data_IF_228937367423
#
_entry.id   IF_228937367423
#
_cell.length_a   1.000
_cell.length_b   1.000
_cell.length_c   1.000
_cell.angle_alpha   90.00
_cell.angle_beta   90.00
_cell.angle_gamma   90.00
#
_symmetry.space_group_name_H-M   'P 1'
#
loop_
_entity.id
_entity.type
_entity.pdbx_description
1 polymer ?
#
# COMPACT_ATOMS: atom_id res chain seq x y z
N UNK A 1 -12.74 2.19 18.16
CA UNK A 1 -12.82 2.43 17.05
C UNK A 1 -11.67 1.73 16.50
N UNK A 2 -11.16 1.36 15.05
CA UNK A 2 -10.33 0.72 14.49
C UNK A 2 -9.34 2.34 14.40
N UNK A 3 -8.38 2.01 15.15
CA UNK A 3 -7.27 3.31 14.66
C UNK A 3 -6.43 2.79 12.90
N UNK A 4 -5.16 1.59 13.42
CA UNK A 4 -4.59 1.31 12.65
C UNK A 4 -5.36 0.04 11.87
N UNK A 5 -4.92 -0.23 10.79
CA UNK A 5 -4.59 -0.97 9.93
C UNK A 5 -3.38 -1.70 9.31
N UNK A 6 -3.82 -3.26 9.60
CA UNK A 6 -1.93 -3.96 9.46
C UNK A 6 -3.11 -4.75 7.98
N UNK A 7 -2.09 -4.25 6.76
CA UNK A 7 -2.28 -4.37 5.38
C UNK A 7 -1.03 -5.34 4.87
N UNK A 8 -1.20 -6.49 4.53
CA UNK A 8 0.04 -7.00 3.59
C UNK A 8 -0.15 -7.47 2.08
N UNK A 9 0.77 -6.73 1.45
CA UNK A 9 1.22 -6.43 0.08
C UNK A 9 1.87 -7.89 -0.48
N UNK A 10 1.56 -8.47 -1.38
CA UNK A 10 2.32 -9.53 -1.85
C UNK A 10 2.70 -9.84 -3.29
N UNK A 11 3.73 -9.86 -3.53
CA UNK A 11 3.85 -10.05 -5.22
C UNK A 11 4.67 -11.66 -5.29
N UNK A 12 3.84 -12.37 -6.34
CA UNK A 12 4.37 -13.49 -6.74
C UNK A 12 5.57 -13.32 -7.94
N UNK A 13 6.74 -13.80 -7.10
CA UNK A 13 7.82 -13.77 -7.68
C UNK A 13 7.57 -14.86 -9.37
N UNK A 14 7.27 -14.72 -10.54
CA UNK A 14 7.70 -15.76 -11.47
C UNK A 14 9.22 -16.30 -11.80
N UNK A 15 10.23 -15.33 -11.43
CA UNK A 15 11.68 -16.20 -11.82
C UNK A 15 12.09 -16.60 -10.50
N UNK A 16 12.89 -17.64 -10.38
CA UNK A 16 13.94 -18.51 -9.49
C UNK A 16 14.83 -17.36 -9.63
N UNK A 17 15.52 -16.50 -8.82
CA UNK A 17 16.16 -15.92 -8.50
C UNK A 17 16.93 -16.13 -6.79
N UNK A 18 18.86 -16.38 -7.00
CA UNK A 18 19.10 -16.81 -5.70
C UNK A 18 18.47 -15.98 -4.37
N UNK A 19 18.47 -14.72 -5.21
CA UNK A 19 17.46 -14.16 -3.71
C UNK A 19 16.39 -14.75 -3.42
N UNK A 20 15.36 -14.73 -3.90
CA UNK A 20 14.34 -15.66 -3.85
C UNK A 20 14.49 -17.15 -3.36
N UNK A 21 15.34 -17.74 -3.26
CA UNK A 21 15.61 -19.44 -3.40
C UNK A 21 15.27 -19.54 -1.71
N UNK A 22 15.10 -19.22 -0.60
CA UNK A 22 14.24 -19.24 0.73
C UNK A 22 13.02 -18.58 0.82
N UNK A 23 12.51 -17.89 -0.33
CA UNK A 23 11.06 -17.09 0.44
C UNK A 23 10.61 -17.30 -1.49
N UNK A 24 9.82 -18.25 -1.52
CA UNK A 24 8.99 -18.11 -3.25
C UNK A 24 7.89 -16.71 -3.14
N UNK A 25 7.86 -15.90 -1.86
CA UNK A 25 6.87 -14.77 -1.79
C UNK A 25 7.10 -13.64 -1.05
N UNK A 26 7.27 -12.22 -2.27
CA UNK A 26 7.81 -11.11 -1.34
C UNK A 26 6.71 -11.07 -0.72
N UNK A 27 6.78 -9.81 0.32
CA UNK A 27 5.51 -9.27 0.76
C UNK A 27 6.32 -7.91 1.62
N UNK A 28 5.69 -7.03 1.50
CA UNK A 28 5.70 -5.32 2.52
C UNK A 28 4.40 -5.72 3.44
N UNK A 29 4.43 -5.85 4.60
CA UNK A 29 3.64 -5.51 5.65
C UNK A 29 3.29 -3.83 5.90
N UNK A 30 2.10 -3.39 5.55
CA UNK A 30 2.00 -1.60 5.94
C UNK A 30 1.35 -1.91 7.26
N UNK A 31 1.42 -1.04 8.03
CA UNK A 31 0.89 -0.27 9.21
C UNK A 31 0.30 1.56 8.80
N UNK A 32 -0.87 1.39 8.49
CA UNK A 32 -1.45 2.28 8.45
C UNK A 32 -2.65 2.62 9.03
N UNK A 33 -3.10 4.65 9.14
CA UNK A 33 -3.99 4.91 9.69
C UNK A 33 -5.12 5.10 9.19
N UNK A 34 -5.96 4.06 10.30
CA UNK A 34 -7.15 3.69 9.56
C UNK A 34 -8.13 5.07 8.93
N UNK A 35 -7.90 6.26 9.19
CA UNK A 35 -8.59 7.33 8.71
C UNK A 35 -8.30 8.18 7.54
N UNK A 36 -7.18 8.03 7.27
CA UNK A 36 -6.36 8.12 6.35
C UNK A 36 -5.40 7.54 5.19
N UNK A 37 -5.27 6.23 5.58
CA UNK A 37 -4.38 5.54 5.08
C UNK A 37 -3.27 5.84 4.64
N UNK A 38 -2.32 6.84 5.28
CA UNK A 38 -1.08 6.91 5.44
C UNK A 38 -0.52 5.86 6.59
N UNK A 39 0.82 5.69 5.83
CA UNK A 39 1.77 4.52 6.22
C UNK A 39 2.66 5.28 7.36
N UNK A 40 2.62 4.57 8.44
CA UNK A 40 2.84 4.84 9.68
C UNK A 40 4.29 4.11 9.92
N UNK A 41 4.10 2.74 9.45
CA UNK A 41 4.84 1.82 9.83
C UNK A 41 5.01 0.86 8.26
N UNK A 42 6.37 0.33 8.54
CA UNK A 42 6.47 -1.02 7.46
C UNK A 42 7.46 -1.87 7.64
N UNK A 43 7.82 -3.27 7.55
CA UNK A 43 8.43 -4.56 7.29
C UNK A 43 8.76 -4.94 5.96
N UNK A 44 9.55 -5.39 5.10
CA UNK A 44 10.03 -6.36 3.77
C UNK A 44 10.73 -7.62 3.73
N UNK A 45 10.27 -8.22 3.41
CA UNK A 45 10.97 -9.61 3.29
C UNK A 45 12.49 -9.36 2.17
N UNK A 46 13.57 -8.57 2.75
CA UNK A 46 14.89 -8.95 2.52
C UNK A 46 15.50 -8.69 3.73
N UNK A 47 16.65 -9.76 3.28
CA UNK A 47 18.07 -10.29 4.11
C UNK A 47 18.31 -9.05 4.96
N UNK A 48 18.85 -7.86 3.84
CA UNK A 48 19.82 -6.99 4.71
C UNK A 48 18.80 -5.56 4.96
N UNK A 49 19.26 -5.39 6.34
CA UNK A 49 18.63 -3.87 7.07
C UNK A 49 19.01 -2.45 5.78
N UNK A 50 19.60 -2.47 5.20
CA UNK A 50 19.87 -1.75 4.67
C UNK A 50 18.72 -1.29 3.36
N UNK A 51 18.75 -2.58 2.86
CA UNK A 51 17.72 -2.34 1.85
C UNK A 51 16.12 -1.96 2.41
N UNK A 52 16.07 -3.07 3.71
CA UNK A 52 14.88 -2.48 4.15
C UNK A 52 14.59 -1.00 4.73
N UNK A 53 15.70 -0.49 4.97
CA UNK A 53 15.91 0.75 5.54
C UNK A 53 15.53 1.60 4.20
N UNK A 54 16.11 1.10 3.26
CA UNK A 54 15.87 2.44 1.72
C UNK A 54 14.31 2.21 1.41
N UNK A 55 13.61 0.79 1.46
CA UNK A 55 12.39 0.43 0.87
C UNK A 55 11.22 1.68 1.71
N UNK A 56 11.86 0.84 3.52
CA UNK A 56 11.11 2.10 4.28
C UNK A 56 10.80 3.21 4.13
N UNK A 57 11.97 4.40 3.79
CA UNK A 57 12.20 5.51 3.14
C UNK A 57 11.22 5.61 2.47
N UNK A 58 11.36 5.13 1.12
CA UNK A 58 10.06 5.41 0.34
C UNK A 58 8.73 5.55 0.32
N UNK A 59 8.61 4.80 1.10
CA UNK A 59 6.75 4.62 1.67
C UNK A 59 6.34 5.27 2.48
N UNK A 60 7.07 5.62 4.19
CA UNK A 60 6.89 6.07 5.19
C UNK A 60 6.16 7.52 4.73
N UNK A 61 4.85 8.15 5.54
CA UNK A 61 4.04 9.22 5.06
C UNK A 61 3.55 9.21 3.79
N UNK A 62 3.61 8.36 3.02
CA UNK A 62 2.81 7.96 1.76
C UNK A 62 1.62 7.25 2.37
N UNK A 63 0.66 7.86 1.29
CA UNK A 63 -0.83 7.34 1.47
C UNK A 63 -1.59 6.21 0.60
N UNK A 64 -2.16 4.63 1.10
CA UNK A 64 -2.82 4.33 0.36
C UNK A 64 -3.79 4.32 -0.08
N UNK A 65 -4.61 5.32 0.09
CA UNK A 65 -6.02 6.13 -0.80
C UNK A 65 -5.93 5.46 -1.91
N UNK A 66 -4.17 5.43 -2.95
CA UNK A 66 -4.73 5.44 -4.02
C UNK A 66 -3.44 5.40 -4.51
N UNK A 67 -3.14 5.01 -5.44
CA UNK A 67 -1.91 4.67 -6.17
C UNK A 67 -0.88 5.50 -6.58
N UNK A 68 0.22 6.01 -5.94
CA UNK A 68 0.99 6.91 -6.02
C UNK A 68 1.95 6.84 -7.23
N UNK A 69 1.86 7.44 -8.53
CA UNK A 69 2.35 7.32 -9.57
C UNK A 69 3.82 7.75 -9.53
N UNK A 70 3.91 8.84 -9.01
CA UNK A 70 5.41 9.36 -8.62
C UNK A 70 6.16 8.31 -8.05
N UNK A 71 5.86 7.70 -6.63
CA UNK A 71 6.69 6.82 -6.19
C UNK A 71 6.53 5.16 -6.88
N UNK A 72 6.09 5.21 -7.77
CA UNK A 72 6.41 3.65 -8.64
C UNK A 72 7.31 4.49 -9.97
N UNK A 73 7.61 5.21 -10.67
CA UNK A 73 8.49 5.64 -11.12
C UNK A 73 9.94 5.97 -10.15
N UNK A 74 9.59 6.45 -8.90
CA UNK A 74 10.92 6.35 -8.14
C UNK A 74 11.77 5.11 -7.72
N UNK A 75 10.44 4.29 -7.46
CA UNK A 75 11.20 2.91 -6.92
C UNK A 75 11.96 2.32 -8.40
N UNK A 76 10.96 2.48 -9.72
CA UNK A 76 12.03 2.51 -10.50
C UNK A 76 12.93 2.76 -11.12
N UNK A 77 13.14 3.65 -10.98
CA UNK A 77 14.92 4.91 -11.35
C UNK A 77 15.46 4.49 -10.26
N UNK A 78 15.68 4.49 -8.36
CA UNK A 78 16.10 4.07 -7.64
C UNK A 78 16.33 2.39 -6.94
N UNK A 79 15.56 1.94 -6.73
CA UNK A 79 15.29 0.51 -6.79
C UNK A 79 16.10 -0.15 -7.11
N UNK A 80 17.22 -0.75 -7.79
CA UNK A 80 17.75 -1.01 -9.11
C UNK A 80 18.12 -2.84 -8.57
N UNK A 81 17.17 -3.57 -8.28
CA UNK A 81 17.64 -5.02 -7.74
C UNK A 81 16.19 -5.60 -8.23
N UNK A 82 16.56 -7.04 -8.23
CA UNK A 82 15.31 -8.21 -9.24
C UNK A 82 13.76 -8.35 -8.17
N UNK A 83 13.88 -7.64 -7.00
CA UNK A 83 13.02 -7.55 -6.41
C UNK A 83 11.91 -6.20 -6.87
N UNK A 84 12.49 -5.56 -7.38
CA UNK A 84 11.76 -4.56 -8.22
C UNK A 84 10.32 -3.84 -8.89
N UNK A 85 10.01 -5.23 -9.21
CA UNK A 85 8.48 -5.20 -9.60
C UNK A 85 7.65 -5.45 -8.75
N UNK A 86 8.43 -6.60 -7.90
CA UNK A 86 7.71 -7.07 -6.02
C UNK A 86 7.19 -5.62 -5.97
N UNK A 87 7.77 -5.22 -5.35
CA UNK A 87 7.56 -4.21 -4.44
C UNK A 87 6.50 -2.84 -5.09
N UNK A 88 6.45 -2.86 -6.27
CA UNK A 88 5.45 -2.19 -6.82
C UNK A 88 4.31 -3.31 -7.15
N UNK A 89 4.20 -4.20 -7.34
CA UNK A 89 2.90 -5.09 -6.74
C UNK A 89 2.39 -5.01 -5.81
N UNK A 90 3.29 -5.47 -4.43
CA UNK A 90 3.10 -5.67 -3.75
C UNK A 90 2.26 -4.43 -3.01
N UNK A 91 2.28 -2.95 -3.48
CA UNK A 91 2.02 -1.59 -2.98
C UNK A 91 0.97 -1.66 -3.94
N UNK A 92 0.84 -2.18 -5.40
CA UNK A 92 -0.32 -1.68 -5.73
C UNK A 92 -2.16 -2.56 -5.19
N UNK A 93 -1.13 -4.38 -4.80
CA UNK A 93 -2.11 -5.20 -3.73
C UNK A 93 -2.50 -4.54 -2.62
N UNK A 94 -1.50 -3.87 -1.89
CA UNK A 94 -2.08 -2.89 -0.22
C UNK A 94 -3.45 -1.99 -0.66
N UNK A 95 -3.00 -1.03 -1.73
CA UNK A 95 -3.73 -0.13 -2.45
C UNK A 95 -5.50 -0.56 -2.66
N UNK A 96 -5.57 -1.36 -3.03
CA UNK A 96 -6.36 -2.51 -3.65
C UNK A 96 -7.33 -2.94 -1.93
N UNK A 97 -6.76 -3.14 -0.88
CA UNK A 97 -7.11 -4.30 0.00
C UNK A 97 -7.60 -2.86 0.84
N UNK A 98 -6.53 -1.44 1.27
CA UNK A 98 -7.51 -0.29 1.29
C UNK A 98 -8.60 0.20 1.72
N UNK A 99 -8.19 0.24 0.00
CA UNK A 99 -9.74 0.82 -0.58
C UNK A 99 -10.63 0.27 -0.64
N UNK A 100 -10.49 -1.51 -0.35
CA UNK A 100 -12.26 -2.79 -0.13
C UNK A 100 -12.61 -2.27 1.25
N UNK A 101 -11.46 -2.32 1.88
CA UNK A 101 -12.18 -2.01 3.51
C UNK A 101 -12.41 -0.47 3.62
N UNK A 102 -12.13 0.44 2.82
CA UNK A 102 -12.79 1.93 3.25
C UNK A 102 -14.00 1.73 2.71
N UNK A 103 -14.20 1.34 1.31
CA UNK A 103 -15.78 1.03 0.72
C UNK A 103 -16.46 0.41 2.25
N UNK A 104 -16.34 -0.37 2.51
CA UNK A 104 -16.97 -0.83 3.58
C UNK A 104 -16.91 -0.57 4.71
N UNK A 105 -16.13 0.44 5.47
CA UNK A 105 -16.07 0.78 6.83
C UNK A 105 -16.69 2.26 6.73
N UNK A 106 -16.25 2.72 5.93
CA UNK A 106 -16.60 4.55 5.61
C UNK A 106 -17.35 4.65 4.13
N UNK A 107 -18.66 3.77 3.69
CA UNK A 107 -19.28 4.24 3.13
C UNK A 107 -19.60 5.79 2.51
N UNK A 108 -18.57 6.06 1.20
CA UNK A 108 -18.51 7.45 1.12
C UNK A 108 -20.12 8.44 0.76
N UNK A 109 -19.95 9.07 2.05
CA UNK A 109 -20.61 10.01 2.15
C UNK A 109 -22.02 9.61 1.13
N UNK A 110 -22.73 9.05 1.33
CA UNK A 110 -24.55 8.62 0.71
C UNK A 110 -25.65 9.84 1.72
N UNK A 111 -25.46 10.20 2.36
CA UNK A 111 -25.86 11.34 3.46
C UNK A 111 -25.87 12.65 3.01
N UNK A 112 -24.57 13.18 2.52
CA UNK A 112 -24.42 14.62 2.23
C UNK A 112 -24.88 15.20 0.69
N UNK A 113 -24.77 14.13 -0.32
CA UNK A 113 -25.71 14.30 -1.52
C UNK A 113 -26.97 14.35 -1.11
N UNK A 114 -27.63 13.42 -0.66
CA UNK A 114 -29.15 13.21 -0.60
C UNK A 114 -29.63 14.68 0.30
N UNK A 115 -29.48 15.21 1.20
CA UNK A 115 -29.44 16.34 2.14
C UNK A 115 -29.61 17.37 1.10
N UNK A 116 -28.97 17.46 0.57
CA UNK A 116 -28.42 19.06 -0.68
C UNK A 116 -29.50 18.56 -1.80
N UNK A 117 -30.14 17.06 -2.37
CA UNK A 117 -31.04 17.36 -3.01
C UNK A 117 -32.72 17.38 -2.53
N UNK A 118 -32.85 17.29 -0.88
CA UNK A 118 -34.46 17.52 -0.70
C UNK A 118 -34.61 19.00 -0.21
N UNK A 119 -33.55 19.70 -0.07
CA UNK A 119 -33.75 21.24 0.46
C UNK A 119 -34.14 22.40 -0.49
N UNK A 120 -33.78 22.14 -2.41
CA UNK A 120 -34.27 22.69 -2.96
C UNK A 120 -35.20 22.48 -3.45
N UNK A 121 -36.43 22.04 -3.09
CA UNK A 121 -37.12 20.97 -3.82
C UNK A 121 -38.79 21.55 -2.94
N UNK A 122 -39.15 22.56 -1.99
CA UNK A 122 -40.13 23.50 -1.60
C UNK A 122 -39.98 24.46 -1.56
#
# INVERSE_FOLDING_TARGET
>A
MIEKLCIIGNARTQQKNPITARFSHFFIVFIVEAASGKIVDLDVTVMLPATSNFIKELFIGRSLAEVDRELLELIRGSYLASSQKAIQMAYMEAVKKYRSWLSTHRPAARDEIKMAVDEDGK
#
